data_IF_746213818894
#
_entry.id   IF_746213818894
#
_cell.length_a   1.000
_cell.length_b   1.000
_cell.length_c   1.000
_cell.angle_alpha   90.00
_cell.angle_beta   90.00
_cell.angle_gamma   90.00
#
_symmetry.space_group_name_H-M   'P 1'
#
loop_
_entity.id
_entity.type
_entity.pdbx_description
1 polymer ?
#
# COMPACT_ATOMS: atom_id res chain seq x y z
N UNK A 1 6.28 2.03 -14.23
CA UNK A 1 5.62 1.30 -15.58
C UNK A 1 4.99 1.82 -16.36
N UNK A 2 3.74 1.96 -15.62
CA UNK A 2 2.42 2.97 -15.96
C UNK A 2 3.00 3.87 -16.80
N UNK A 3 2.92 4.80 -16.26
CA UNK A 3 3.37 6.05 -16.51
C UNK A 3 4.38 6.29 -17.86
N UNK A 4 5.61 5.72 -17.59
CA UNK A 4 6.51 5.89 -18.65
C UNK A 4 5.91 4.97 -20.19
N UNK A 5 4.82 3.82 -19.77
CA UNK A 5 4.07 3.56 -21.09
C UNK A 5 2.85 4.71 -21.66
N UNK A 6 2.53 5.37 -21.06
CA UNK A 6 1.65 6.40 -21.49
C UNK A 6 2.70 7.38 -22.07
N UNK A 7 4.06 7.77 -21.49
CA UNK A 7 4.85 8.53 -21.97
C UNK A 7 4.86 7.96 -23.29
N UNK A 8 5.42 6.75 -23.79
CA UNK A 8 5.77 6.41 -25.04
C UNK A 8 4.70 5.87 -25.65
N UNK A 9 3.28 6.42 -25.66
CA UNK A 9 2.44 5.90 -26.30
C UNK A 9 2.03 4.47 -26.16
N UNK A 10 2.06 3.90 -25.83
CA UNK A 10 1.86 2.52 -25.26
C UNK A 10 0.50 2.47 -24.67
N UNK A 11 -0.14 2.77 -24.19
CA UNK A 11 -1.54 3.30 -23.62
C UNK A 11 -2.04 4.74 -23.82
N UNK A 12 -3.06 4.52 -23.90
CA UNK A 12 -3.83 6.09 -24.70
C UNK A 12 -3.72 6.74 -22.98
N UNK A 13 -4.90 6.38 -22.18
CA UNK A 13 -4.82 6.54 -20.53
C UNK A 13 -4.45 5.92 -20.15
N UNK A 14 -4.13 6.34 -18.74
CA UNK A 14 -3.62 6.43 -17.17
C UNK A 14 -5.07 7.23 -16.77
N UNK A 15 -5.87 6.10 -15.63
CA UNK A 15 -6.64 6.69 -14.57
C UNK A 15 -6.11 6.90 -13.11
N UNK A 16 -4.62 6.50 -13.13
CA UNK A 16 -4.30 6.77 -11.45
C UNK A 16 -2.61 6.84 -11.86
N UNK A 17 -2.92 8.33 -11.83
CA UNK A 17 -1.29 8.79 -11.92
C UNK A 17 -0.95 8.99 -10.45
N UNK A 18 -0.23 8.43 -9.70
CA UNK A 18 -0.11 8.50 -8.33
C UNK A 18 1.01 9.77 -8.19
N UNK A 19 0.79 10.93 -8.70
CA UNK A 19 1.62 12.12 -8.89
C UNK A 19 3.00 11.87 -7.91
N UNK A 20 2.93 11.98 -6.68
CA UNK A 20 3.89 12.07 -5.56
C UNK A 20 5.01 10.56 -5.40
N UNK A 21 4.49 9.77 -5.99
CA UNK A 21 4.89 7.97 -6.29
C UNK A 21 5.94 7.94 -8.15
N UNK A 22 5.76 9.45 -8.62
CA UNK A 22 6.72 9.50 -9.90
C UNK A 22 7.21 10.60 -9.75
N UNK A 23 8.58 10.21 -9.58
CA UNK A 23 9.69 11.32 -9.47
C UNK A 23 9.74 12.19 -9.89
N UNK A 24 9.33 11.88 -12.08
CA UNK A 24 9.11 12.69 -13.12
C UNK A 24 7.92 13.08 -13.59
N UNK A 25 7.28 12.89 -12.68
CA UNK A 25 5.74 13.43 -13.10
C UNK A 25 5.54 15.12 -13.27
N UNK A 26 5.39 15.74 -12.43
CA UNK A 26 5.93 17.29 -12.59
C UNK A 26 6.84 17.65 -13.56
N UNK A 27 8.27 17.41 -14.21
CA UNK A 27 8.93 17.64 -14.83
C UNK A 27 8.30 16.69 -16.37
N UNK A 28 7.55 15.67 -16.66
CA UNK A 28 7.16 15.57 -17.49
C UNK A 28 6.09 16.40 -18.09
N UNK A 29 5.00 16.61 -16.79
CA UNK A 29 3.57 17.74 -17.31
C UNK A 29 4.21 18.97 -17.67
N UNK A 30 5.36 19.48 -17.10
CA UNK A 30 5.87 20.82 -17.33
C UNK A 30 6.80 20.85 -19.20
N UNK A 31 7.02 19.41 -19.57
CA UNK A 31 7.52 19.33 -20.42
C UNK A 31 6.75 19.01 -21.87
N UNK A 32 5.29 18.95 -21.52
CA UNK A 32 4.35 18.80 -22.56
C UNK A 32 4.16 17.54 -22.80
N UNK A 33 4.60 16.52 -21.92
CA UNK A 33 5.25 14.58 -22.69
C UNK A 33 3.48 14.25 -23.02
N UNK A 34 2.79 14.85 -21.35
CA UNK A 34 1.07 14.08 -21.42
C UNK A 34 0.59 14.92 -21.49
N UNK A 35 -0.99 14.57 -20.96
CA UNK A 35 -1.93 15.64 -20.99
C UNK A 35 -2.40 15.26 -19.68
N UNK A 36 -2.79 15.56 -18.42
CA UNK A 36 -2.88 15.94 -17.31
C UNK A 36 -5.02 16.49 -17.63
N UNK A 37 -6.21 15.67 -17.31
CA UNK A 37 -7.25 15.66 -17.46
C UNK A 37 -7.74 16.40 -16.23
N UNK A 38 -7.06 16.17 -14.85
CA UNK A 38 -8.03 16.58 -13.39
C UNK A 38 -7.59 15.67 -12.15
N UNK A 39 -7.70 15.41 -11.48
CA UNK A 39 -7.95 15.40 -9.85
C UNK A 39 -8.59 13.90 -9.84
N UNK A 40 -8.55 12.84 -9.74
CA UNK A 40 -9.61 11.63 -9.99
C UNK A 40 -9.70 11.49 -8.17
N UNK A 41 -8.91 11.76 -7.33
CA UNK A 41 -9.22 11.49 -6.01
C UNK A 41 -7.71 12.36 -4.95
N UNK A 42 -7.59 12.86 -4.50
CA UNK A 42 -7.06 13.03 -3.42
C UNK A 42 -7.13 12.83 -1.87
N UNK A 43 -7.91 12.18 -1.19
CA UNK A 43 -8.35 11.51 0.10
C UNK A 43 -8.26 10.25 0.60
N UNK A 44 -6.65 9.74 0.05
CA UNK A 44 -6.67 8.64 -0.19
C UNK A 44 -5.75 8.01 0.81
N UNK A 45 -6.08 6.27 1.77
CA UNK A 45 -5.57 5.57 2.61
C UNK A 45 -4.35 4.84 2.28
N UNK A 46 -3.36 4.70 2.75
CA UNK A 46 -2.86 3.39 2.54
C UNK A 46 -1.83 2.99 4.14
N UNK A 47 -1.98 1.83 4.19
CA UNK A 47 -0.77 1.43 5.22
C UNK A 47 -0.91 -0.19 5.58
N UNK A 48 -1.20 -0.80 6.69
CA UNK A 48 -1.19 -1.92 6.90
C UNK A 48 -2.95 -1.98 7.36
N UNK A 49 -3.29 -3.03 6.94
CA UNK A 49 -4.48 -3.30 6.79
C UNK A 49 -5.06 -4.86 7.21
N UNK A 50 -5.92 -5.10 8.02
CA UNK A 50 -6.27 -6.20 8.89
C UNK A 50 -7.70 -6.12 8.96
N UNK A 51 -8.37 -7.60 8.72
CA UNK A 51 -9.87 -7.32 8.67
C UNK A 51 -10.70 -7.55 9.87
N UNK A 52 -11.78 -6.86 9.61
CA UNK A 52 -12.67 -6.18 10.75
C UNK A 52 -13.12 -7.15 11.83
N UNK A 53 -13.13 -8.50 11.58
CA UNK A 53 -13.40 -9.45 12.21
C UNK A 53 -12.38 -9.56 13.30
N UNK A 54 -10.76 -9.87 12.94
CA UNK A 54 -9.37 -9.70 13.10
C UNK A 54 -9.94 -8.30 14.44
N UNK A 55 -10.12 -6.94 13.87
CA UNK A 55 -10.37 -5.65 14.67
C UNK A 55 -11.02 -6.28 16.04
N UNK A 56 -12.22 -6.52 15.69
CA UNK A 56 -13.55 -6.81 16.53
C UNK A 56 -13.18 -7.80 17.80
N UNK A 57 -12.25 -8.69 17.39
CA UNK A 57 -11.84 -10.12 18.08
C UNK A 57 -10.57 -9.46 19.24
N UNK A 58 -9.82 -8.30 18.65
CA UNK A 58 -8.83 -8.05 19.04
C UNK A 58 -8.72 -6.84 19.58
N UNK A 59 -9.13 -5.99 20.04
CA UNK A 59 -9.63 -4.32 20.40
C UNK A 59 -8.76 -3.82 20.56
N UNK A 60 -7.49 -4.92 21.37
CA UNK A 60 -6.19 -4.03 22.30
C UNK A 60 -4.88 -3.68 20.31
N UNK A 61 -5.26 -4.38 19.40
CA UNK A 61 -4.47 -4.11 18.54
C UNK A 61 -4.94 -3.35 17.21
N UNK A 62 -4.27 -2.13 17.67
CA UNK A 62 -5.00 -0.66 17.41
C UNK A 62 -3.68 0.01 16.35
N UNK A 63 -2.47 -0.06 16.28
CA UNK A 63 -1.70 0.56 15.88
C UNK A 63 -0.97 -0.68 15.26
N UNK A 64 0.20 0.02 14.40
CA UNK A 64 1.08 -0.89 13.51
C UNK A 64 1.72 -1.24 14.75
N UNK A 65 2.29 -0.63 15.91
CA UNK A 65 3.38 -0.65 16.97
C UNK A 65 2.77 -2.08 17.47
N UNK A 66 1.23 -1.92 17.53
CA UNK A 66 1.01 -3.18 18.91
C UNK A 66 0.82 -4.43 17.88
N UNK A 67 1.16 -4.58 17.03
CA UNK A 67 1.62 -6.10 15.68
C UNK A 67 2.90 -6.48 16.41
N UNK A 68 3.57 -6.29 17.19
CA UNK A 68 4.78 -6.59 17.97
C UNK A 68 4.12 -7.79 19.35
N UNK A 69 3.05 -7.53 19.55
CA UNK A 69 2.52 -8.38 20.84
C UNK A 69 1.50 -9.43 20.07
N UNK A 70 1.41 -9.45 18.70
CA UNK A 70 0.71 -10.62 18.35
C UNK A 70 1.01 -11.18 16.87
N UNK A 71 2.32 -11.58 16.79
CA UNK A 71 3.11 -12.30 16.04
C UNK A 71 2.30 -13.78 15.47
N UNK A 72 2.08 -14.79 16.86
CA UNK A 72 1.04 -15.74 16.68
C UNK A 72 -0.17 -15.75 15.99
N UNK A 73 -0.34 -14.44 16.03
CA UNK A 73 -2.11 -14.45 15.09
C UNK A 73 -2.00 -14.73 13.77
N UNK A 74 -0.78 -14.11 13.25
CA UNK A 74 -0.61 -13.94 11.44
C UNK A 74 0.61 -14.94 11.31
N UNK A 75 0.64 -16.31 11.30
CA UNK A 75 1.54 -17.08 11.36
C UNK A 75 2.47 -16.99 10.06
N UNK A 76 3.41 -16.81 9.80
CA UNK A 76 4.38 -17.30 8.86
C UNK A 76 4.69 -19.05 8.19
N UNK A 77 3.41 -19.32 7.34
CA UNK A 77 3.81 -20.70 6.73
C UNK A 77 4.78 -21.04 6.72
N UNK A 78 6.15 -20.32 6.54
CA UNK A 78 7.39 -21.14 5.77
C UNK A 78 8.45 -20.74 6.79
N UNK A 79 8.18 -19.25 8.52
CA UNK A 79 8.81 -20.00 9.50
C UNK A 79 7.72 -19.85 10.35
N UNK A 80 7.62 -21.01 11.41
CA UNK A 80 6.61 -21.06 12.30
C UNK A 80 7.30 -20.18 13.51
N UNK A 81 8.66 -19.73 13.75
CA UNK A 81 8.98 -18.65 14.87
C UNK A 81 8.75 -17.25 14.50
N UNK A 82 7.97 -16.92 13.57
CA UNK A 82 7.71 -15.43 13.39
C UNK A 82 5.89 -15.24 12.87
N UNK A 83 5.76 -14.41 13.09
CA UNK A 83 4.35 -13.89 12.05
C UNK A 83 5.03 -13.18 10.24
N UNK A 84 3.76 -13.10 9.74
CA UNK A 84 3.62 -12.78 8.33
C UNK A 84 2.92 -11.44 8.25
N UNK A 85 4.09 -10.24 7.32
CA UNK A 85 3.15 -9.22 7.30
C UNK A 85 3.60 -9.18 5.00
N UNK A 86 2.38 -9.11 4.67
CA UNK A 86 2.22 -9.30 3.29
C UNK A 86 2.49 -7.77 2.56
N UNK A 87 3.27 -7.29 2.24
CA UNK A 87 3.98 -5.85 1.96
C UNK A 87 3.68 -6.01 0.69
N UNK A 88 3.84 -4.59 -0.14
CA UNK A 88 3.53 -3.83 -1.26
C UNK A 88 4.26 -5.06 -2.37
N UNK A 89 3.88 -4.09 -3.69
CA UNK A 89 4.42 -4.78 -5.00
C UNK A 89 5.77 -4.16 -5.10
N UNK A 90 6.89 -5.66 -5.61
CA UNK A 90 8.09 -5.11 -6.46
C UNK A 90 8.53 -4.08 -7.27
N UNK A 91 8.72 -3.46 -7.04
CA UNK A 91 9.43 -1.98 -7.80
C UNK A 91 8.05 -0.77 -7.27
N UNK A 92 7.24 -0.81 -6.62
CA UNK A 92 6.39 0.30 -5.93
C UNK A 92 7.25 1.07 -4.90
N UNK A 93 7.50 2.08 -4.87
CA UNK A 93 8.61 3.30 -3.61
C UNK A 93 7.73 2.68 -2.40
N UNK A 94 6.37 3.00 -2.05
CA UNK A 94 5.68 2.68 -0.83
C UNK A 94 6.24 1.11 -0.59
N UNK A 95 6.52 0.17 -0.88
CA UNK A 95 7.13 -1.05 -0.39
C UNK A 95 7.82 -0.98 -0.12
N UNK A 96 8.95 -0.23 -0.08
CA UNK A 96 10.49 -0.46 0.64
C UNK A 96 10.13 0.86 1.56
N UNK A 97 9.44 1.77 1.74
CA UNK A 97 8.86 2.41 2.61
C UNK A 97 8.28 1.48 3.70
N UNK A 98 7.33 1.06 3.69
CA UNK A 98 6.74 -0.24 4.34
C UNK A 98 7.51 -1.25 5.05
N UNK A 99 8.58 -1.43 4.10
CA UNK A 99 9.76 -2.47 4.77
C UNK A 99 10.62 -1.98 6.02
N UNK A 100 10.68 -0.74 5.66
CA UNK A 100 12.04 -0.06 6.62
C UNK A 100 10.71 0.43 7.43
N UNK A 101 9.33 1.00 7.28
CA UNK A 101 8.70 0.57 9.02
C UNK A 101 8.76 -0.47 9.67
N UNK A 102 8.66 -1.51 9.08
CA UNK A 102 8.34 -2.99 9.80
C UNK A 102 10.06 -2.56 10.63
N UNK A 103 11.05 -2.45 10.20
CA UNK A 103 12.38 -2.41 10.77
C UNK A 103 12.54 -0.90 11.78
N UNK A 104 11.99 0.14 11.24
CA UNK A 104 11.86 1.12 12.10
C UNK A 104 10.98 0.72 13.44
N UNK A 105 9.62 -0.14 13.52
CA UNK A 105 9.30 -0.28 14.82
C UNK A 105 9.60 -1.60 15.18
N UNK A 106 10.97 -1.84 15.03
CA UNK A 106 11.41 -3.57 15.49
C UNK A 106 10.33 -4.62 15.82
N UNK A 107 9.52 -4.78 14.07
CA UNK A 107 8.55 -5.83 14.02
C UNK A 107 9.43 -6.86 12.80
N UNK A 108 10.78 -6.70 12.34
CA UNK A 108 11.07 -7.51 11.92
C UNK A 108 11.75 -8.70 13.05
N UNK A 109 12.21 -8.34 14.20
CA UNK A 109 12.36 -9.38 15.45
C UNK A 109 11.00 -10.25 15.47
N UNK A 110 9.66 -9.94 14.90
CA UNK A 110 8.43 -10.87 14.94
C UNK A 110 7.98 -11.65 13.98
N UNK A 111 8.27 -10.42 13.03
CA UNK A 111 7.69 -10.71 11.21
C UNK A 111 8.75 -10.71 10.11
N UNK A 112 8.34 -11.85 9.75
CA UNK A 112 8.56 -11.71 7.87
C UNK A 112 8.18 -10.69 7.26
N UNK A 113 8.71 -10.01 6.81
CA UNK A 113 8.15 -8.99 5.41
C UNK A 113 8.18 -9.64 4.01
N UNK A 114 6.74 -9.97 3.93
CA UNK A 114 6.85 -10.58 2.36
C UNK A 114 6.65 -9.39 1.15
N UNK A 115 7.49 -9.00 0.66
CA UNK A 115 6.91 -8.52 -0.94
C UNK A 115 6.34 -9.51 -1.92
N UNK A 116 5.28 -8.64 -2.20
CA UNK A 116 4.25 -9.39 -3.35
C UNK A 116 4.88 -9.22 -4.60
N UNK A 117 4.66 -10.36 -5.19
CA UNK A 117 5.58 -9.96 -7.17
C UNK A 117 4.33 -9.83 -7.64
N UNK A 118 3.15 -10.10 -7.29
CA UNK A 118 2.04 -9.02 -8.23
C UNK A 118 0.72 -8.54 -7.29
N UNK A 119 0.15 -7.79 -7.87
CA UNK A 119 -1.01 -7.25 -7.69
C UNK A 119 -2.14 -8.65 -7.08
N UNK A 120 -2.32 -9.13 -8.09
CA UNK A 120 -2.75 -10.85 -8.05
C UNK A 120 -2.83 -11.84 -6.64
N UNK A 121 -1.25 -11.20 -6.09
CA UNK A 121 -1.01 -12.45 -5.21
C UNK A 121 -1.25 -11.60 -3.79
N UNK A 122 -1.13 -10.39 -3.83
CA UNK A 122 -1.59 -9.54 -2.77
C UNK A 122 -3.55 -9.81 -2.83
N UNK A 123 -3.69 -9.58 -3.95
CA UNK A 123 -5.61 -9.93 -3.74
C UNK A 123 -6.10 -10.91 -3.15
N UNK A 124 -5.59 -11.85 -3.87
CA UNK A 124 -5.76 -13.07 -3.72
C UNK A 124 -5.30 -13.67 -1.97
N UNK A 125 -4.10 -13.30 -1.81
CA UNK A 125 -3.91 -13.47 0.20
C UNK A 125 -4.81 -12.63 0.76
N UNK A 126 -5.44 -12.05 0.60
CA UNK A 126 -5.96 -10.82 1.32
C UNK A 126 -7.81 -11.71 0.77
N UNK A 127 -8.41 -11.75 0.20
CA UNK A 127 -9.95 -12.15 -0.41
C UNK A 127 -9.95 -13.56 0.27
N UNK A 128 -8.52 -14.63 0.25
CA UNK A 128 -8.53 -15.85 0.32
C UNK A 128 -8.62 -15.94 2.17
N UNK A 129 -7.77 -15.21 2.69
CA UNK A 129 -8.12 -15.04 4.37
C UNK A 129 -9.37 -14.68 4.62
N UNK A 130 -10.28 -13.58 3.81
CA UNK A 130 -11.07 -12.87 4.08
C UNK A 130 -12.55 -14.39 4.47
N UNK A 131 -12.41 -14.96 2.81
CA UNK A 131 -13.24 -16.37 2.84
C UNK A 131 -12.93 -17.18 3.67
N UNK A 132 -11.95 -17.46 4.26
CA UNK A 132 -11.71 -18.64 5.61
C UNK A 132 -12.18 -18.20 6.62
N UNK A 133 -11.87 -16.72 7.01
CA UNK A 133 -12.09 -16.15 8.08
C UNK A 133 -10.71 -16.59 9.01
N UNK A 134 -9.84 -15.93 8.33
CA UNK A 134 -7.95 -16.37 8.88
C UNK A 134 -7.62 -15.09 9.08
N UNK A 135 -6.79 -14.83 10.32
CA UNK A 135 -5.87 -13.36 10.15
C UNK A 135 -4.84 -12.95 9.28
N UNK A 136 -5.47 -12.28 8.69
CA UNK A 136 -4.17 -11.48 7.72
C UNK A 136 -3.78 -10.45 8.30
N UNK A 137 -2.61 -9.60 8.08
CA UNK A 137 -1.99 -7.85 7.98
C UNK A 137 -1.26 -8.10 6.33
N UNK A 138 -1.86 -7.11 5.67
CA UNK A 138 -1.28 -6.20 4.86
C UNK A 138 -1.19 -5.07 4.35
N UNK A 139 0.17 -4.85 3.46
CA UNK A 139 -0.16 -3.36 3.05
C UNK A 139 -1.33 -3.77 1.73
N UNK A 140 -1.82 -2.38 2.21
CA UNK A 140 -2.98 -2.30 0.91
C UNK A 140 -3.58 -0.76 0.76
N UNK A 141 -3.88 -0.13 -0.04
CA UNK A 141 -5.11 1.42 -0.59
C UNK A 141 -5.90 1.34 -0.67
N UNK A 142 -6.63 2.47 0.22
CA UNK A 142 -7.98 3.31 -0.56
C UNK A 142 -7.72 3.98 -1.80
N UNK A 143 -8.79 4.58 -2.59
CA UNK A 143 -10.14 3.54 -2.74
C UNK A 143 -9.84 2.59 -3.47
N UNK A 144 -10.48 1.05 -3.41
CA UNK A 144 -10.39 0.40 -3.99
C UNK A 144 -11.08 -0.55 -4.17
N UNK A 145 -12.02 -1.35 -5.36
CA UNK A 145 -12.83 -2.59 -5.48
C UNK A 145 -12.89 -3.42 -3.89
N UNK A 146 -11.37 -3.97 -3.98
CA UNK A 146 -11.14 -5.13 -2.69
C UNK A 146 -12.00 -4.28 -1.73
N UNK A 147 -11.19 -3.18 -0.83
CA UNK A 147 -11.63 -2.57 0.81
C UNK A 147 -13.35 -1.90 0.64
N UNK A 148 -13.53 -2.15 -0.79
CA UNK A 148 -15.23 -1.58 -1.37
C UNK A 148 -16.12 -2.90 -0.93
N UNK A 149 -15.61 -4.07 -1.21
CA UNK A 149 -16.32 -5.58 -1.19
C UNK A 149 -16.05 -5.78 0.18
N UNK A 150 -14.73 -5.77 1.33
CA UNK A 150 -14.27 -6.30 2.41
C UNK A 150 -14.45 -5.71 2.85
N UNK A 151 -14.34 -5.68 4.64
CA UNK A 151 -14.47 -4.75 5.39
C UNK A 151 -12.50 -4.79 6.19
N UNK A 152 -12.20 -4.56 5.65
CA UNK A 152 -10.83 -3.92 6.38
C UNK A 152 -10.38 -3.22 7.14
N UNK A 153 -9.51 -2.81 8.34
CA UNK A 153 -9.34 -1.70 8.94
C UNK A 153 -7.98 -1.06 8.93
N UNK A 154 -7.61 -0.58 8.23
CA UNK A 154 -6.37 0.34 8.48
C UNK A 154 -5.80 0.62 10.27
N UNK A 155 -4.31 -0.13 10.59
CA UNK A 155 -4.05 0.55 11.70
C UNK A 155 -4.03 1.33 11.44
N UNK A 156 -4.06 1.99 12.74
CA UNK A 156 -3.06 3.77 13.02
C UNK A 156 -1.90 3.58 13.34
N UNK A 157 -1.21 4.90 13.06
CA UNK A 157 0.01 4.84 13.03
C UNK A 157 0.40 6.43 13.50
N UNK A 158 1.39 6.52 13.26
CA UNK A 158 1.95 7.73 14.36
C UNK A 158 1.74 8.85 13.08
N UNK A 159 1.39 10.38 13.66
CA UNK A 159 1.25 11.01 12.44
C UNK A 159 2.35 11.17 11.00
N UNK A 160 1.75 11.54 10.24
CA UNK A 160 2.74 11.69 9.29
C UNK A 160 3.61 12.95 9.32
N UNK A 161 5.28 12.43 9.30
CA UNK A 161 6.41 13.52 9.58
C UNK A 161 6.99 13.73 7.60
N UNK A 162 7.38 14.56 7.30
CA UNK A 162 8.04 14.03 5.73
C UNK A 162 9.85 13.90 6.19
N UNK A 163 10.46 14.57 7.93
CA UNK A 163 10.98 14.58 8.15
C UNK A 163 11.79 13.17 8.41
N UNK A 164 11.01 12.14 8.55
CA UNK A 164 11.21 10.58 9.00
C UNK A 164 9.96 9.63 8.38
N UNK A 165 9.38 10.18 7.55
CA UNK A 165 8.83 8.91 6.64
C UNK A 165 9.45 8.42 5.83
N UNK A 166 10.62 9.00 4.95
CA UNK A 166 11.46 8.30 4.43
C UNK A 166 12.47 7.35 5.32
N UNK A 167 12.20 7.16 6.27
CA UNK A 167 12.84 6.15 7.26
C UNK A 167 11.81 4.96 7.41
N UNK A 168 10.29 5.46 6.98
CA UNK A 168 9.23 4.42 7.47
C UNK A 168 8.93 4.73 8.60
N UNK A 169 9.31 5.79 9.28
CA UNK A 169 8.33 6.13 10.40
C UNK A 169 6.87 7.15 10.29
N UNK A 170 5.82 7.01 10.98
CA UNK A 170 4.58 7.59 10.82
C UNK A 170 3.79 7.05 9.63
N UNK A 171 2.58 7.73 9.49
CA UNK A 171 1.54 7.10 8.27
C UNK A 171 1.78 7.56 6.95
N UNK A 172 1.13 6.84 6.23
CA UNK A 172 1.50 7.59 4.78
C UNK A 172 0.74 8.47 4.66
N UNK A 173 0.88 9.97 3.85
CA UNK A 173 0.48 11.09 3.21
C UNK A 173 -0.09 10.63 2.34
N UNK A 174 -1.40 10.96 1.96
CA UNK A 174 -2.57 11.15 1.16
C UNK A 174 -1.86 11.53 -0.17
N UNK A 175 -2.18 11.27 -1.27
CA UNK A 175 -1.35 11.54 -2.71
C UNK A 175 -2.39 11.97 -3.24
N UNK A 176 -1.98 12.85 -4.13
CA UNK A 176 -3.11 13.04 -5.55
C UNK A 176 -2.85 12.53 -6.48
N UNK A 177 -3.91 11.62 -7.07
CA UNK A 177 -4.14 10.71 -7.79
C UNK A 177 -5.04 11.78 -8.99
N UNK A 178 -4.13 11.51 -10.47
CA UNK A 178 -5.02 12.36 -11.54
C UNK A 178 -5.05 11.58 -12.67
N UNK A 179 -5.80 11.78 -13.36
CA UNK A 179 -6.04 10.89 -14.86
C UNK A 179 -5.31 11.65 -15.63
N UNK A 180 -4.90 10.95 -16.79
CA UNK A 180 -4.03 11.58 -17.54
C UNK A 180 -4.16 10.45 -19.13
N UNK A 181 -3.39 11.01 -19.92
CA UNK A 181 -3.75 10.39 -21.54
C UNK A 181 -2.46 11.08 -22.01
N UNK A 182 -2.24 10.33 -23.17
CA UNK A 182 -1.24 10.37 -24.07
C UNK A 182 -1.75 11.52 -25.40
N UNK A 183 -0.80 12.47 -25.62
CA UNK A 183 -0.34 13.35 -26.63
C UNK A 183 -1.45 13.28 -27.75
N UNK A 184 -1.57 11.99 -28.34
CA UNK A 184 -2.03 11.48 -29.66
C UNK A 184 -3.42 10.70 -29.19
N UNK A 185 -3.88 10.69 -27.76
CA UNK A 185 -5.03 10.78 -27.66
C UNK A 185 -5.96 11.92 -26.94
N UNK A 186 -5.46 13.01 -26.53
CA UNK A 186 -5.95 14.19 -26.24
C UNK A 186 -6.24 15.24 -27.40
#
# INVERSE_FOLDING_TARGET
>A
ISHEALLAGEVDVHMEEWTDNIATYQSDLEAGKFVELGINFNDNYQGFYIPRYVADAYPDLKTVQDLAKYPELFPDPEDPSKGIIYGGITGWAITEIMEKKVEAYGLDEYYNYFVSGSDAILNTAMTSAWDKQEPIVAYYWEPTWLLGMYDFVLLEDTPYDPETYQDGIGACPAVTVTVAVSNDFA
#
